data_IF_699375483169
#
_entry.id   IF_699375483169
#
_cell.length_a   1.000
_cell.length_b   1.000
_cell.length_c   1.000
_cell.angle_alpha   90.00
_cell.angle_beta   90.00
_cell.angle_gamma   90.00
#
_symmetry.space_group_name_H-M   'P 1'
#
loop_
_entity.id
_entity.type
_entity.pdbx_description
1 polymer ?
#
# COMPACT_ATOMS: atom_id res chain seq x y z
N UNK A 1 -3.40 -4.80 7.17
CA UNK A 1 -2.49 -4.29 8.51
C UNK A 1 -0.99 -4.23 8.06
N UNK A 2 -0.25 -4.91 7.63
CA UNK A 2 0.99 -4.23 6.93
C UNK A 2 1.05 -3.03 6.21
N UNK A 3 0.76 -3.08 5.13
CA UNK A 3 -0.19 -1.73 4.55
C UNK A 3 0.09 -0.67 4.67
N UNK A 4 -0.95 -0.52 6.70
CA UNK A 4 -0.72 0.39 6.84
C UNK A 4 0.02 0.51 7.90
N UNK A 5 0.67 0.22 8.34
CA UNK A 5 2.10 -0.35 9.23
C UNK A 5 3.76 0.70 8.16
N UNK A 6 3.44 0.14 6.93
CA UNK A 6 4.30 0.60 5.76
C UNK A 6 4.03 2.10 5.94
N UNK A 7 2.27 2.67 6.14
CA UNK A 7 2.45 3.66 4.97
C UNK A 7 2.56 4.82 6.58
N UNK A 8 2.43 4.55 7.42
CA UNK A 8 2.43 5.10 8.96
C UNK A 8 3.96 5.63 8.85
N UNK A 9 4.95 4.48 9.08
CA UNK A 9 6.54 4.15 9.00
C UNK A 9 6.88 5.15 8.04
N UNK A 10 6.36 5.17 6.90
CA UNK A 10 6.48 6.34 5.81
C UNK A 10 6.24 7.38 6.01
N UNK A 11 5.44 7.69 6.38
CA UNK A 11 4.75 9.26 6.64
C UNK A 11 5.69 9.92 7.76
N UNK A 12 5.59 8.83 8.79
CA UNK A 12 7.16 9.28 10.00
C UNK A 12 8.54 9.66 9.15
N UNK A 13 8.53 8.55 8.56
CA UNK A 13 10.15 8.78 8.14
C UNK A 13 10.33 9.94 6.90
N UNK A 14 9.28 9.96 6.07
CA UNK A 14 9.11 11.42 5.05
C UNK A 14 8.95 12.62 6.34
N UNK A 15 8.54 12.91 7.36
CA UNK A 15 8.43 14.12 8.22
C UNK A 15 9.85 14.39 8.88
N UNK A 16 10.75 13.22 9.14
CA UNK A 16 11.80 13.44 9.77
C UNK A 16 12.82 13.73 8.93
N UNK A 17 13.01 12.91 7.20
CA UNK A 17 13.84 13.59 6.17
C UNK A 17 13.71 14.67 5.92
N UNK A 18 12.26 15.16 5.94
CA UNK A 18 12.34 16.58 5.12
C UNK A 18 12.47 18.06 6.14
N UNK A 19 13.48 17.45 7.09
CA UNK A 19 13.30 18.55 8.51
C UNK A 19 15.01 18.96 8.30
N UNK A 20 15.09 20.53 7.60
CA UNK A 20 15.73 20.75 6.83
C UNK A 20 16.68 21.51 8.07
N UNK A 21 16.31 21.60 9.51
CA UNK A 21 17.73 21.81 10.03
C UNK A 21 18.22 21.21 11.13
N UNK A 22 19.14 21.36 11.74
CA UNK A 22 19.82 20.57 12.86
C UNK A 22 18.77 19.67 13.68
N UNK A 23 18.63 18.70 13.61
CA UNK A 23 17.66 17.72 13.94
C UNK A 23 17.69 18.01 15.90
N UNK A 24 16.88 19.01 16.36
CA UNK A 24 16.44 19.17 17.87
C UNK A 24 15.36 18.18 17.92
N UNK A 25 15.64 17.99 19.60
CA UNK A 25 14.61 16.79 20.00
C UNK A 25 13.48 17.42 19.76
N UNK A 26 13.35 19.09 20.01
CA UNK A 26 12.03 19.75 19.92
C UNK A 26 11.64 19.80 18.83
N UNK A 27 12.36 19.81 17.75
CA UNK A 27 11.12 19.69 16.15
C UNK A 27 11.11 18.18 15.58
N UNK A 28 11.58 17.23 16.29
CA UNK A 28 11.25 15.99 16.38
C UNK A 28 9.57 15.75 17.26
N UNK A 29 9.95 16.50 18.33
CA UNK A 29 8.99 16.40 19.48
C UNK A 29 7.10 17.25 18.45
N UNK A 30 7.73 18.22 17.88
CA UNK A 30 6.68 19.42 17.43
C UNK A 30 6.48 18.40 16.09
N UNK A 31 7.32 17.80 15.31
CA UNK A 31 6.51 17.18 13.96
C UNK A 31 5.61 16.05 14.31
N UNK A 32 6.24 15.21 15.62
CA UNK A 32 5.14 14.25 16.02
C UNK A 32 3.89 14.76 16.36
N UNK A 33 4.37 15.88 17.06
CA UNK A 33 2.81 16.51 17.69
C UNK A 33 1.83 16.09 16.80
N UNK A 34 2.35 17.55 15.95
CA UNK A 34 1.53 17.37 14.91
C UNK A 34 1.54 16.63 13.85
N UNK A 35 1.75 15.76 13.66
CA UNK A 35 1.18 14.20 12.33
C UNK A 35 0.07 13.57 13.43
N UNK A 36 0.83 13.50 15.10
CA UNK A 36 -0.50 13.10 15.72
C UNK A 36 -1.90 13.58 16.03
N UNK A 37 -1.74 15.03 16.03
CA UNK A 37 -2.82 16.07 16.38
C UNK A 37 -3.53 16.04 15.14
N UNK A 38 -2.98 15.91 13.73
CA UNK A 38 -3.94 15.92 12.26
C UNK A 38 -4.56 14.10 12.54
N UNK A 39 -3.91 13.37 12.83
CA UNK A 39 -4.31 11.80 13.08
C UNK A 39 -5.44 12.03 13.83
N UNK A 40 -5.36 12.57 15.04
CA UNK A 40 -6.92 12.29 15.99
C UNK A 40 -7.51 13.23 15.47
N UNK A 41 -7.84 14.86 15.02
CA UNK A 41 -8.73 15.39 14.52
C UNK A 41 -9.31 14.86 12.97
N UNK A 42 -8.47 14.28 12.61
CA UNK A 42 -8.74 14.48 11.13
C UNK A 42 -9.64 12.32 11.43
N UNK A 43 -9.43 11.56 11.61
CA UNK A 43 -10.74 10.89 12.57
C UNK A 43 -11.61 10.72 13.41
N UNK A 44 -11.27 12.15 14.33
CA UNK A 44 -12.41 12.11 14.95
C UNK A 44 -13.69 13.13 13.58
N UNK A 45 -13.48 13.74 13.20
CA UNK A 45 -14.03 14.86 12.23
C UNK A 45 -14.45 13.33 10.68
N UNK A 46 -13.93 12.79 10.88
CA UNK A 46 -13.78 11.41 9.66
C UNK A 46 -14.99 10.32 10.18
N UNK A 47 -15.12 10.36 11.27
CA UNK A 47 -15.61 8.81 11.66
C UNK A 47 -17.28 9.61 11.64
N UNK A 48 -17.57 10.96 12.07
CA UNK A 48 -18.77 11.90 12.27
C UNK A 48 -19.32 12.49 11.24
N UNK A 49 -18.42 12.75 10.26
CA UNK A 49 -18.97 13.92 9.35
C UNK A 49 -19.26 12.48 7.70
N UNK A 50 -18.20 12.36 7.59
CA UNK A 50 -18.38 11.11 6.13
C UNK A 50 -19.84 10.39 6.47
N UNK A 51 -19.81 9.27 7.54
CA UNK A 51 -21.18 8.73 7.34
C UNK A 51 -22.31 9.16 6.91
N UNK A 52 -22.27 10.79 8.03
CA UNK A 52 -23.57 11.60 7.87
C UNK A 52 -23.69 12.22 6.55
N UNK A 53 -22.63 12.96 5.93
CA UNK A 53 -22.95 13.28 4.62
C UNK A 53 -23.13 12.56 3.64
N UNK A 54 -22.73 11.22 3.68
CA UNK A 54 -22.59 10.33 2.74
C UNK A 54 -24.26 9.72 2.72
N UNK A 55 -24.86 9.54 3.54
CA UNK A 55 -26.00 9.19 4.31
C UNK A 55 -26.84 10.55 3.66
N UNK A 56 -26.92 11.40 3.78
CA UNK A 56 -27.56 13.34 3.38
C UNK A 56 -27.40 13.08 1.64
N UNK A 57 -26.29 12.42 1.09
CA UNK A 57 -25.98 12.76 -0.27
C UNK A 57 -26.66 11.39 -1.04
N UNK A 58 -26.87 10.50 -0.62
CA UNK A 58 -27.56 9.19 -0.79
C UNK A 58 -29.00 9.52 -0.94
N UNK A 59 -29.91 10.86 -0.46
CA UNK A 59 -31.00 10.86 -0.49
C UNK A 59 -30.95 11.90 -1.49
N UNK A 60 -30.12 12.55 -2.04
CA UNK A 60 -30.19 13.85 -3.11
C UNK A 60 -30.36 13.15 -4.84
N UNK A 61 -31.24 13.82 -5.36
CA UNK A 61 -31.43 13.24 -6.53
C UNK A 61 -30.90 13.63 -7.35
N UNK A 62 -29.25 13.25 -7.07
CA UNK A 62 -28.40 13.59 -7.70
C UNK A 62 -27.66 11.94 -8.47
N UNK A 63 -27.69 12.44 -9.87
CA UNK A 63 -27.11 11.04 -10.71
C UNK A 63 -25.42 11.00 -10.16
N UNK A 64 -25.02 10.06 -9.50
CA UNK A 64 -23.94 9.40 -9.28
C UNK A 64 -23.45 10.64 -8.31
N UNK A 65 -23.84 10.83 -7.48
CA UNK A 65 -23.59 12.00 -6.00
C UNK A 65 -22.28 11.05 -5.30
N UNK A 66 -23.09 9.81 -5.24
CA UNK A 66 -21.90 9.87 -4.33
C UNK A 66 -20.69 9.06 -4.73
N UNK A 67 -20.30 8.69 -5.97
CA UNK A 67 -19.24 8.59 -6.36
C UNK A 67 -18.24 9.91 -6.66
N UNK A 68 -18.75 10.91 -7.21
CA UNK A 68 -18.26 12.37 -7.21
C UNK A 68 -17.91 12.68 -5.58
N UNK A 69 -19.00 12.60 -4.76
CA UNK A 69 -18.54 12.88 -3.41
C UNK A 69 -17.44 11.92 -2.92
N UNK A 70 -17.54 11.09 -2.70
CA UNK A 70 -15.98 9.92 -3.07
C UNK A 70 -14.67 10.48 -2.85
N UNK A 71 -15.07 10.97 -4.20
CA UNK A 71 -13.87 11.28 -4.99
C UNK A 71 -13.32 12.86 -4.88
N UNK A 72 -13.88 13.16 -4.51
CA UNK A 72 -13.91 15.04 -3.79
C UNK A 72 -13.19 14.49 -2.46
N UNK A 73 -13.71 13.98 -1.11
CA UNK A 73 -13.45 14.01 0.15
C UNK A 73 -12.19 13.09 0.06
N UNK A 74 -12.11 12.05 -0.72
CA UNK A 74 -10.40 11.54 -0.80
C UNK A 74 -9.50 12.64 -1.19
N UNK A 75 -10.13 13.59 -2.02
CA UNK A 75 -8.55 14.48 -2.69
C UNK A 75 -8.63 15.17 -1.64
N UNK A 76 -9.78 16.03 -0.89
CA UNK A 76 -9.71 16.78 0.24
C UNK A 76 -8.45 15.99 1.35
N UNK A 77 -9.10 14.80 1.93
CA UNK A 77 -8.54 14.61 3.06
C UNK A 77 -6.34 14.63 2.29
N UNK A 78 -6.41 13.89 1.47
CA UNK A 78 -4.97 13.46 0.97
C UNK A 78 -4.51 14.95 0.42
N UNK A 79 -4.68 15.98 0.11
CA UNK A 79 -4.58 17.44 0.52
C UNK A 79 -4.30 17.82 1.56
N UNK A 80 -5.28 17.71 2.77
CA UNK A 80 -5.13 18.02 4.40
C UNK A 80 -3.92 16.78 4.64
N UNK A 81 -3.92 15.91 4.61
CA UNK A 81 -2.30 14.82 4.74
C UNK A 81 -1.64 15.54 4.69
N UNK A 82 -1.01 16.03 3.76
CA UNK A 82 0.23 16.49 2.89
C UNK A 82 0.66 18.30 3.69
N UNK A 83 -0.08 18.50 3.62
CA UNK A 83 -0.06 20.47 3.48
C UNK A 83 -0.10 20.71 5.06
N UNK A 84 -1.55 20.03 6.06
CA UNK A 84 -1.75 19.95 7.41
C UNK A 84 -1.17 19.03 8.31
N UNK A 85 -0.66 17.75 7.70
CA UNK A 85 -0.45 16.71 8.62
C UNK A 85 1.12 16.41 8.35
N UNK A 86 1.95 17.07 6.98
CA UNK A 86 2.75 16.61 6.82
C UNK A 86 3.16 15.17 6.73
N UNK A 87 2.09 14.42 6.19
CA UNK A 87 1.89 12.92 6.40
C UNK A 87 1.55 12.63 4.61
N UNK A 88 1.86 11.57 4.31
CA UNK A 88 2.21 11.41 2.93
C UNK A 88 0.56 11.11 2.50
N UNK A 89 -0.16 11.86 1.28
CA UNK A 89 -1.56 12.42 0.96
C UNK A 89 -2.39 11.01 0.93
N UNK A 90 -1.33 9.34 0.51
CA UNK A 90 -2.06 8.31 0.45
C UNK A 90 -2.53 7.79 2.09
N UNK A 91 -1.86 8.52 2.86
CA UNK A 91 -2.48 7.97 4.37
C UNK A 91 -4.13 9.17 4.37
N UNK A 92 -4.02 10.18 4.03
CA UNK A 92 -5.57 10.73 4.09
C UNK A 92 -6.18 10.07 3.02
N UNK A 93 -6.41 9.61 1.49
CA UNK A 93 -6.81 9.13 0.92
C UNK A 93 -7.51 7.72 1.48
N UNK A 94 -6.55 6.84 1.81
CA UNK A 94 -6.45 5.63 3.00
C UNK A 94 -7.57 5.89 3.71
N UNK A 95 -7.46 6.86 4.72
CA UNK A 95 -8.15 7.41 5.58
C UNK A 95 -9.75 7.18 5.41
N UNK A 96 -9.97 8.23 4.41
CA UNK A 96 -11.41 8.29 3.60
C UNK A 96 -12.25 7.06 3.68
N UNK A 97 -11.16 5.77 2.67
CA UNK A 97 -11.47 4.53 2.93
C UNK A 97 -12.20 4.16 3.73
N UNK A 98 -11.25 3.78 4.72
CA UNK A 98 -11.77 3.40 6.11
C UNK A 98 -13.05 3.57 6.06
N UNK A 99 -13.47 4.96 6.25
CA UNK A 99 -14.21 5.83 7.38
C UNK A 99 -15.96 5.42 5.85
N UNK A 100 -15.80 5.12 5.08
CA UNK A 100 -16.43 4.81 4.33
C UNK A 100 -16.92 3.50 4.00
N UNK A 101 -15.49 2.64 4.13
CA UNK A 101 -15.83 1.20 4.49
C UNK A 101 -16.79 0.75 5.77
N UNK A 102 -17.18 1.56 6.62
CA UNK A 102 -18.05 1.72 7.63
C UNK A 102 -19.14 2.22 7.43
N UNK A 103 -19.49 2.65 6.07
CA UNK A 103 -20.91 3.26 5.44
C UNK A 103 -21.70 2.03 5.10
N UNK A 104 -23.18 2.17 5.09
CA UNK A 104 -24.30 1.40 4.27
C UNK A 104 -24.15 1.38 2.82
N UNK A 105 -23.93 2.14 2.23
CA UNK A 105 -23.24 2.75 0.89
C UNK A 105 -21.97 1.86 0.62
N UNK A 106 -20.83 1.58 1.28
CA UNK A 106 -19.53 1.24 0.53
C UNK A 106 -19.47 0.21 -0.41
N UNK A 107 -20.31 -1.18 -0.56
CA UNK A 107 -20.59 -1.85 -1.61
C UNK A 107 -20.38 -1.23 -2.72
N UNK A 108 -21.91 -0.03 -2.75
CA UNK A 108 -21.62 0.38 -4.20
C UNK A 108 -20.61 1.37 -4.24
N UNK A 109 -20.24 2.31 -3.56
CA UNK A 109 -18.70 3.05 -3.17
C UNK A 109 -17.46 2.14 -3.86
N UNK A 110 -17.58 0.84 -3.17
CA UNK A 110 -16.56 0.09 -3.91
C UNK A 110 -16.44 0.05 -5.22
N UNK A 111 -17.62 -0.55 -5.74
CA UNK A 111 -17.97 -1.04 -7.78
C UNK A 111 -17.92 0.54 -8.08
N UNK A 112 -17.73 1.53 -8.01
CA UNK A 112 -17.82 2.82 -8.49
C UNK A 112 -16.82 3.31 -8.83
N UNK A 113 -15.70 3.39 -7.72
CA UNK A 113 -14.84 3.55 -7.11
C UNK A 113 -13.35 2.84 -8.15
N UNK A 114 -13.77 1.31 -7.80
CA UNK A 114 -13.14 0.36 -8.66
C UNK A 114 -12.90 0.54 -10.30
N UNK A 115 -13.88 0.59 -10.00
CA UNK A 115 -14.25 0.90 -11.82
C UNK A 115 -13.45 2.16 -12.27
N UNK A 116 -13.85 3.31 -11.83
CA UNK A 116 -12.84 4.18 -12.05
C UNK A 116 -11.20 3.62 -11.99
N UNK A 117 -10.60 3.51 -10.93
CA UNK A 117 -9.26 3.11 -10.58
C UNK A 117 -8.66 1.95 -11.31
N UNK A 118 -9.31 0.72 -11.51
CA UNK A 118 -8.93 -0.09 -12.58
C UNK A 118 -8.79 0.34 -13.52
N UNK A 119 -10.55 0.74 -14.47
CA UNK A 119 -10.46 1.94 -15.70
C UNK A 119 -9.47 2.77 -16.34
N UNK A 120 -8.63 3.29 -15.17
CA UNK A 120 -7.75 4.88 -15.37
C UNK A 120 -6.28 4.73 -15.05
N UNK A 121 -7.02 5.11 -13.10
CA UNK A 121 -5.94 5.20 -12.54
C UNK A 121 -4.71 4.46 -12.11
N UNK A 122 -4.93 3.02 -12.45
CA UNK A 122 -4.03 1.74 -11.61
C UNK A 122 -3.45 1.57 -12.97
N UNK A 123 -3.65 1.69 -14.04
CA UNK A 123 -2.99 1.07 -15.52
C UNK A 123 -1.94 2.28 -15.56
N UNK A 124 -2.70 3.84 -15.40
CA UNK A 124 -1.84 5.16 -15.58
C UNK A 124 -0.53 4.55 -14.64
N UNK A 125 -0.56 4.66 -13.25
CA UNK A 125 0.10 4.61 -11.97
C UNK A 125 1.34 3.91 -12.50
N UNK A 126 0.58 2.32 -12.84
CA UNK A 126 2.00 1.49 -13.37
C UNK A 126 2.81 1.76 -14.48
N UNK A 127 1.95 2.32 -15.60
CA UNK A 127 3.04 2.60 -16.98
C UNK A 127 3.62 3.70 -16.64
N UNK A 128 3.49 5.01 -15.73
CA UNK A 128 4.09 5.46 -14.53
C UNK A 128 5.52 5.28 -14.41
N UNK A 129 5.22 4.29 -13.17
CA UNK A 129 6.33 3.41 -12.80
C UNK A 129 7.26 2.83 -13.56
N UNK A 130 6.85 2.19 -14.48
CA UNK A 130 7.58 1.24 -15.51
C UNK A 130 8.00 2.42 -16.61
N UNK A 131 7.89 3.66 -16.66
CA UNK A 131 8.65 4.54 -17.34
C UNK A 131 9.35 5.03 -16.78
N UNK A 132 9.17 5.67 -15.80
CA UNK A 132 10.38 6.36 -14.86
C UNK A 132 12.05 5.33 -14.11
N UNK A 133 11.57 3.73 -14.49
CA UNK A 133 12.04 2.98 -13.78
C UNK A 133 12.99 2.41 -15.19
N UNK A 134 14.57 2.95 -15.26
CA UNK A 134 15.07 3.16 -16.08
C UNK A 134 16.23 1.66 -15.43
N UNK A 135 15.91 0.04 -16.41
CA UNK A 135 16.71 -1.21 -16.24
C UNK A 135 18.10 -0.79 -16.72
N UNK A 136 18.34 -0.08 -17.63
CA UNK A 136 20.06 0.45 -18.06
C UNK A 136 20.92 0.72 -16.94
N UNK A 137 19.98 1.41 -15.67
CA UNK A 137 20.80 1.93 -14.34
C UNK A 137 21.18 0.40 -13.36
N UNK A 138 20.57 -0.71 -13.42
CA UNK A 138 21.09 -1.93 -13.10
C UNK A 138 22.48 -2.53 -13.70
N UNK A 139 23.53 -2.33 -13.74
CA UNK A 139 24.47 -2.42 -14.33
C UNK A 139 25.26 -3.42 -13.46
N UNK A 140 26.64 -3.79 -14.23
CA UNK A 140 27.45 -4.66 -13.70
C UNK A 140 27.17 -5.20 -12.48
N UNK A 141 27.79 -5.03 -11.29
CA UNK A 141 27.26 -5.93 -9.51
C UNK A 141 25.77 -5.40 -9.41
N UNK A 142 25.47 -4.55 -9.62
CA UNK A 142 23.87 -4.24 -8.96
C UNK A 142 22.70 -5.04 -9.80
N UNK A 143 23.32 -6.02 -10.77
CA UNK A 143 22.58 -7.45 -10.94
C UNK A 143 22.70 -8.30 -10.05
N UNK A 144 23.99 -8.42 -9.61
CA UNK A 144 24.24 -9.57 -8.49
C UNK A 144 23.29 -9.19 -6.97
N UNK A 145 23.10 -7.67 -6.31
CA UNK A 145 22.45 -7.46 -5.45
C UNK A 145 21.08 -6.97 -5.98
N UNK A 146 20.46 -6.90 -6.88
CA UNK A 146 19.61 -7.28 -6.88
C UNK A 146 18.67 -8.39 -7.33
N UNK A 147 19.34 -9.52 -7.79
CA UNK A 147 19.03 -10.51 -6.97
C UNK A 147 18.89 -11.22 -6.19
N UNK A 148 19.81 -10.98 -5.17
CA UNK A 148 20.15 -10.79 -3.87
C UNK A 148 18.85 -10.54 -3.12
N UNK A 149 18.37 -9.33 -3.69
CA UNK A 149 17.40 -8.28 -2.93
C UNK A 149 16.67 -9.51 -3.00
N UNK A 150 15.77 -9.96 -4.39
CA UNK A 150 15.11 -10.98 -5.19
C UNK A 150 14.97 -12.15 -4.05
N UNK A 151 16.06 -12.61 -4.16
CA UNK A 151 16.14 -13.70 -3.14
C UNK A 151 15.39 -13.51 -1.82
N UNK A 152 16.00 -12.42 -0.98
CA UNK A 152 15.38 -12.47 0.41
C UNK A 152 13.89 -11.82 0.25
N UNK A 153 13.16 -11.31 -0.47
CA UNK A 153 12.11 -10.80 -0.36
C UNK A 153 10.92 -11.61 -0.72
N UNK A 154 11.53 -12.88 -1.32
CA UNK A 154 10.65 -13.76 -1.50
C UNK A 154 11.15 -14.70 -0.38
N UNK A 155 12.29 -15.45 0.20
CA UNK A 155 12.37 -15.96 1.16
C UNK A 155 11.68 -15.24 2.46
N UNK A 156 11.51 -14.11 2.76
CA UNK A 156 11.29 -13.55 4.05
C UNK A 156 9.68 -13.58 4.16
N UNK A 157 9.30 -13.35 2.88
CA UNK A 157 8.00 -13.43 2.87
C UNK A 157 7.09 -14.76 2.86
N UNK A 158 7.77 -15.62 2.32
CA UNK A 158 7.33 -16.72 2.19
C UNK A 158 7.48 -17.56 3.03
N UNK A 159 8.69 -17.77 4.11
CA UNK A 159 9.08 -18.15 5.60
C UNK A 159 8.34 -17.49 6.47
N UNK A 160 8.39 -15.75 6.39
CA UNK A 160 7.96 -14.79 7.95
C UNK A 160 6.27 -15.32 7.89
N UNK A 161 5.70 -15.18 6.68
CA UNK A 161 4.16 -15.41 6.86
C UNK A 161 4.19 -17.09 7.16
N UNK A 162 4.51 -17.65 6.32
CA UNK A 162 3.99 -19.08 6.71
C UNK A 162 5.20 -19.93 7.91
N UNK A 163 5.82 -19.45 8.99
CA UNK A 163 5.84 -19.67 10.25
C UNK A 163 5.05 -18.99 10.73
N UNK A 164 4.70 -17.43 10.82
CA UNK A 164 3.04 -16.98 11.19
C UNK A 164 1.89 -18.00 11.65
N UNK A 165 1.61 -18.55 10.26
CA UNK A 165 0.45 -18.69 9.60
C UNK A 165 0.25 -20.58 10.17
N UNK A 166 1.70 -21.19 10.72
CA UNK A 166 1.81 -22.47 11.29
C UNK A 166 2.02 -22.42 13.14
N UNK A 167 2.11 -21.14 13.47
CA UNK A 167 2.10 -20.54 14.77
C UNK A 167 0.61 -20.56 14.87
N UNK A 168 -0.42 -19.59 14.03
CA UNK A 168 -1.68 -19.28 14.26
C UNK A 168 -2.61 -20.76 14.19
N UNK A 169 -1.75 -22.03 14.05
CA UNK A 169 -2.33 -22.99 13.93
C UNK A 169 -2.87 -23.86 12.21
N UNK A 170 -2.51 -23.63 11.67
CA UNK A 170 -2.63 -23.92 9.80
C UNK A 170 -1.47 -25.40 9.77
N UNK A 171 -1.97 -25.69 8.97
CA UNK A 171 -1.15 -27.33 8.60
C UNK A 171 0.32 -26.40 7.54
N UNK A 172 1.39 -27.68 7.53
CA UNK A 172 2.87 -26.80 6.95
C UNK A 172 1.68 -26.53 5.17
N UNK A 173 1.34 -27.06 4.43
CA UNK A 173 0.25 -26.44 2.87
C UNK A 173 0.20 -25.59 2.95
N UNK A 174 -1.16 -25.08 4.05
CA UNK A 174 -1.76 -24.54 3.94
C UNK A 174 -0.91 -22.83 4.60
N UNK A 175 -0.20 -23.22 5.14
CA UNK A 175 0.83 -22.27 5.68
C UNK A 175 1.72 -21.77 4.82
N UNK A 176 2.44 -22.52 3.80
CA UNK A 176 3.07 -22.22 2.80
C UNK A 176 2.36 -21.63 1.73
N UNK A 177 1.00 -22.15 1.38
CA UNK A 177 0.19 -20.98 0.53
C UNK A 177 0.23 -19.57 0.71
N UNK A 178 -0.26 -19.42 2.62
CA UNK A 178 -0.81 -18.07 2.88
C UNK A 178 1.06 -17.61 2.86
N UNK A 179 1.86 -17.77 2.96
CA UNK A 179 3.05 -17.40 2.39
C UNK A 179 3.40 -16.69 1.38
N UNK A 180 3.11 -17.48 -0.30
CA UNK A 180 3.28 -17.54 -1.53
C UNK A 180 2.10 -16.67 -1.49
N UNK A 181 1.24 -16.35 -1.00
CA UNK A 181 -0.20 -15.74 -1.24
C UNK A 181 0.46 -14.25 -0.94
N UNK A 182 1.18 -14.16 0.37
CA UNK A 182 1.75 -12.86 0.27
C UNK A 182 2.74 -12.24 -0.32
N UNK A 183 3.58 -12.77 -1.10
CA UNK A 183 4.62 -12.22 -2.38
C UNK A 183 4.46 -11.15 -2.73
N UNK A 184 2.98 -11.24 -3.65
CA UNK A 184 2.55 -10.54 -4.81
C UNK A 184 2.19 -8.77 -4.65
N UNK A 185 1.75 -8.93 -2.92
CA UNK A 185 1.52 -7.25 -2.75
C UNK A 185 2.30 -6.39 -3.10
N UNK A 186 2.93 -5.84 -4.04
CA UNK A 186 3.68 -4.61 -4.49
C UNK A 186 3.65 -3.10 -4.34
N UNK A 187 1.98 -3.70 -4.55
CA UNK A 187 1.41 -1.87 -5.01
C UNK A 187 1.92 -1.17 -3.97
N UNK A 188 1.81 -1.30 -2.38
CA UNK A 188 2.03 -0.18 -1.59
C UNK A 188 3.86 0.18 -1.64
N UNK A 189 4.49 -1.14 -1.83
CA UNK A 189 5.99 -1.09 -1.91
C UNK A 189 6.46 -0.12 -3.52
N UNK A 190 5.73 0.31 -4.81
CA UNK A 190 6.38 0.73 -5.34
C UNK A 190 5.91 2.43 -4.94
N UNK A 191 4.43 2.45 -4.45
CA UNK A 191 4.67 4.05 -4.17
C UNK A 191 5.23 4.25 -3.47
N UNK A 192 5.63 3.38 -1.88
CA UNK A 192 6.53 4.40 -1.09
C UNK A 192 7.88 4.62 -1.96
N UNK A 193 8.73 3.51 -2.96
CA UNK A 193 9.28 4.29 -3.38
C UNK A 193 9.28 4.86 -4.75
N UNK A 194 8.39 5.39 -4.98
CA UNK A 194 7.98 6.71 -5.90
C UNK A 194 7.89 7.97 -4.87
N UNK A 195 7.70 8.04 -4.00
CA UNK A 195 7.62 8.89 -2.66
C UNK A 195 9.11 9.07 -2.26
N UNK A 196 9.49 8.13 -1.95
CA UNK A 196 10.80 7.97 -1.42
C UNK A 196 12.06 8.76 -2.43
N UNK A 197 11.45 8.51 -3.91
CA UNK A 197 12.31 9.16 -5.09
C UNK A 197 12.15 10.51 -5.46
N UNK A 198 10.70 10.82 -5.02
CA UNK A 198 10.11 12.48 -4.98
C UNK A 198 10.57 12.98 -3.92
N UNK A 199 11.09 12.62 -2.97
CA UNK A 199 11.57 13.33 -1.74
C UNK A 199 13.22 13.60 -1.95
N UNK A 200 13.42 13.01 -2.72
CA UNK A 200 14.83 12.61 -2.69
C UNK A 200 15.71 11.71 -1.89
N UNK A 201 14.91 10.88 -1.00
CA UNK A 201 15.32 10.46 0.00
C UNK A 201 16.22 8.71 -0.78
N UNK A 202 15.40 8.44 -1.63
CA UNK A 202 16.46 7.09 -2.72
C UNK A 202 16.61 7.64 -3.72
N UNK A 203 18.04 7.06 -4.70
CA UNK A 203 18.35 7.23 -6.12
C UNK A 203 17.51 6.64 -6.64
N UNK A 204 17.83 7.34 -8.04
CA UNK A 204 17.18 6.09 -9.24
C UNK A 204 17.63 4.97 -9.05
N UNK A 205 18.40 4.66 -8.66
CA UNK A 205 19.26 2.97 -8.91
C UNK A 205 18.31 2.27 -7.97
N UNK A 206 17.83 2.32 -6.59
CA UNK A 206 17.22 1.44 -5.84
C UNK A 206 16.04 1.72 -5.87
N UNK A 207 15.38 2.89 -6.87
CA UNK A 207 14.27 2.80 -7.23
C UNK A 207 13.95 1.78 -8.14
N UNK A 208 15.03 1.60 -9.16
CA UNK A 208 14.81 0.86 -10.36
C UNK A 208 15.27 -1.20 -9.77
N UNK A 209 15.15 -0.66 -9.12
CA UNK A 209 16.02 -2.19 -8.17
C UNK A 209 14.52 -2.55 -7.45
N UNK A 210 13.78 -1.72 -7.17
CA UNK A 210 12.67 -1.63 -6.47
C UNK A 210 11.16 -2.05 -7.02
N UNK A 211 11.47 -1.29 -8.31
CA UNK A 211 10.27 -1.64 -9.51
C UNK A 211 10.80 -3.27 -10.20
N UNK A 212 11.65 -3.57 -10.52
CA UNK A 212 12.08 -4.86 -11.35
C UNK A 212 12.11 -5.81 -9.97
N UNK A 213 12.20 -5.71 -8.57
CA UNK A 213 11.72 -6.54 -7.52
C UNK A 213 10.25 -6.63 -7.49
N UNK A 214 9.82 -6.21 -7.82
CA UNK A 214 8.15 -6.10 -7.56
C UNK A 214 7.76 -6.60 -8.80
N UNK A 215 7.98 -6.66 -9.82
CA UNK A 215 7.56 -7.28 -11.29
C UNK A 215 8.04 -8.95 -11.14
N UNK A 216 9.20 -9.08 -10.93
CA UNK A 216 9.67 -10.44 -10.15
C UNK A 216 8.73 -10.96 -9.67
N UNK A 217 8.54 -10.99 -8.45
CA UNK A 217 7.95 -11.02 -7.39
C UNK A 217 6.40 -11.58 -7.58
N UNK A 218 5.84 -10.30 -8.37
CA UNK A 218 4.64 -10.55 -8.84
C UNK A 218 3.97 -11.36 -10.05
N UNK A 219 5.45 -11.67 -10.57
CA UNK A 219 5.69 -12.85 -11.68
C UNK A 219 5.49 -14.28 -11.08
N UNK A 220 6.65 -14.14 -10.49
CA UNK A 220 6.96 -15.57 -9.44
C UNK A 220 5.56 -16.58 -8.93
N UNK A 221 4.89 -15.21 -8.48
CA UNK A 221 3.72 -16.02 -7.29
C UNK A 221 3.20 -16.69 -7.86
N UNK A 222 2.03 -16.57 -9.16
CA UNK A 222 1.51 -17.93 -9.36
C UNK A 222 2.13 -18.77 -9.54
N UNK A 223 3.83 -18.84 -10.07
CA UNK A 223 3.82 -20.07 -10.58
C UNK A 223 4.47 -20.97 -9.39
N UNK A 224 4.55 -20.26 -8.37
CA UNK A 224 4.60 -20.78 -6.68
C UNK A 224 3.24 -21.38 -6.24
N UNK A 225 2.68 -20.07 -6.44
CA UNK A 225 1.15 -20.69 -5.80
C UNK A 225 0.47 -21.87 -6.62
N UNK A 226 0.77 -21.96 -7.73
CA UNK A 226 0.35 -22.97 -8.86
C UNK A 226 0.72 -24.68 -8.64
N UNK A 227 2.50 -24.77 -7.95
CA UNK A 227 2.91 -25.70 -7.40
C UNK A 227 2.62 -26.00 -6.34
N UNK A 228 2.55 -25.27 -5.46
CA UNK A 228 1.94 -25.60 -3.91
C UNK A 228 0.00 -26.11 -4.06
N UNK A 229 -0.61 -25.25 -5.28
CA UNK A 229 -1.93 -25.72 -4.99
C UNK A 229 -1.63 -27.52 -5.89
N UNK A 230 -1.41 -27.74 -6.66
CA UNK A 230 -0.97 -29.14 -7.13
C UNK A 230 -0.65 -30.30 -6.24
N UNK A 231 -0.15 -29.68 -5.14
CA UNK A 231 0.72 -30.77 -4.20
C UNK A 231 -0.14 -31.36 -3.12
N UNK A 232 -1.24 -30.13 -2.58
CA UNK A 232 -2.33 -30.25 -1.87
C UNK A 232 -3.56 -31.40 -2.96
N UNK A 233 -4.22 -31.09 -4.04
CA UNK A 233 -4.84 -32.10 -4.68
C UNK A 233 -4.51 -33.54 -4.64
N UNK A 234 -2.64 -33.70 -4.62
CA UNK A 234 -1.90 -35.40 -5.08
C UNK A 234 -2.00 -35.67 -3.83
N UNK A 235 -2.23 -35.18 -2.43
CA UNK A 235 -2.12 -35.58 -1.17
C UNK A 235 -3.73 -36.03 -0.55
N UNK A 236 -4.88 -35.27 -1.20
CA UNK A 236 -5.60 -35.79 -0.73
C UNK A 236 -6.25 -36.65 -2.03
N UNK A 237 -5.99 -37.41 -2.96
CA UNK A 237 -6.54 -38.17 -3.43
C UNK A 237 -5.53 -39.63 -3.05
N UNK A 238 -4.85 -39.16 -2.21
CA UNK A 238 -3.97 -40.46 -1.93
C UNK A 238 -4.96 -41.20 -0.14
N UNK A 239 -5.56 -40.10 0.48
CA UNK A 239 -5.62 -40.35 1.43
C UNK A 239 -7.22 -40.56 1.74
N UNK A 240 -7.92 -41.13 0.00
CA UNK A 240 -9.25 -41.38 0.00
C UNK A 240 -9.65 -43.13 -0.48
#
# INVERSE_FOLDING_TARGET
>A
IDDILVLLGLSIFIALATSTNAISFAQIATIVLQMIGYFIISVAIGIQLIPRITNWIDKLPIYQGIYLFTLVITLIYAWTAEVIGGVAAITGAFLVGLFLGKTKQHERIIQGMSTIAYGMFVPIFFANIGLQSNARDISGNLIWITAAIIIVAILSKLIGCSLGARMGGMNTQDSLQVGAGMISRGEVGLIVASLGLSHKIINQEIFSITVVTVIVVTLVTPLIMYRLSKETTTKDSVTT
#
